data_IF_151227956425
#
_entry.id   IF_151227956425
#
_cell.length_a   1.000
_cell.length_b   1.000
_cell.length_c   1.000
_cell.angle_alpha   90.00
_cell.angle_beta   90.00
_cell.angle_gamma   90.00
#
_symmetry.space_group_name_H-M   'P 1'
#
loop_
_entity.id
_entity.type
_entity.pdbx_description
1 polymer ?
#
# COMPACT_ATOMS: atom_id res chain seq x y z
N UNK A 1 5.17 -34.42 -5.78
CA UNK A 1 4.49 -33.75 -5.90
C UNK A 1 4.93 -33.01 -5.90
N UNK A 2 4.70 -32.92 -6.15
CA UNK A 2 4.82 -32.11 -6.52
C UNK A 2 5.63 -31.09 -6.65
N UNK A 3 6.22 -30.83 -6.23
CA UNK A 3 6.60 -29.87 -6.64
C UNK A 3 6.50 -28.19 -7.47
N UNK A 4 5.86 -28.87 -8.27
CA UNK A 4 5.62 -27.79 -9.33
C UNK A 4 4.20 -26.74 -8.41
N UNK A 5 3.72 -27.20 -7.32
CA UNK A 5 2.74 -26.71 -6.70
C UNK A 5 2.96 -25.37 -6.00
N UNK A 6 4.72 -25.28 -5.13
CA UNK A 6 5.43 -24.17 -5.10
C UNK A 6 5.91 -23.29 -5.64
N UNK A 7 5.91 -23.40 -7.33
CA UNK A 7 6.31 -22.55 -7.92
C UNK A 7 5.24 -21.62 -8.41
N UNK A 8 4.23 -21.72 -8.31
CA UNK A 8 2.48 -21.14 -8.68
C UNK A 8 2.12 -20.49 -7.47
N UNK A 9 1.83 -19.33 -7.29
CA UNK A 9 1.30 -18.46 -6.43
C UNK A 9 0.07 -18.73 -6.61
N UNK A 10 -0.94 -19.12 -5.51
CA UNK A 10 -2.26 -19.17 -5.36
C UNK A 10 -2.76 -17.98 -5.05
N UNK A 11 -4.17 -17.64 -4.99
CA UNK A 11 -4.85 -16.27 -5.04
C UNK A 11 -4.46 -16.41 -3.06
N UNK A 12 -4.48 -16.98 -2.30
CA UNK A 12 -4.24 -16.71 -0.80
C UNK A 12 -2.93 -16.28 -0.77
N UNK A 13 -1.86 -16.83 -1.93
CA UNK A 13 -0.27 -16.12 -1.28
C UNK A 13 -0.27 -14.87 -2.36
N UNK A 14 -0.62 -14.64 -3.06
CA UNK A 14 -0.79 -12.97 -3.88
C UNK A 14 -1.64 -12.15 -2.99
N UNK A 15 -1.97 -12.81 -2.12
CA UNK A 15 -3.25 -11.93 -1.01
C UNK A 15 -2.40 -11.63 0.43
N UNK A 16 -1.60 -13.07 0.80
CA UNK A 16 -0.70 -12.43 1.68
C UNK A 16 0.16 -11.55 1.87
N UNK A 17 0.58 -11.30 -0.17
CA UNK A 17 1.75 -10.35 0.21
C UNK A 17 0.94 -9.14 0.18
N UNK A 18 -0.46 -8.91 -0.36
CA UNK A 18 -1.23 -7.51 0.22
C UNK A 18 -1.23 -6.63 1.21
N UNK A 19 -1.27 -7.71 2.30
CA UNK A 19 -1.69 -7.39 3.62
C UNK A 19 -0.43 -6.48 4.04
N UNK A 20 0.88 -6.68 4.17
CA UNK A 20 1.94 -6.05 4.44
C UNK A 20 1.37 -4.44 3.78
N UNK A 21 1.33 -4.54 2.52
CA UNK A 21 1.09 -3.28 2.00
C UNK A 21 0.21 -2.71 2.32
N UNK A 22 -1.18 -2.93 2.80
CA UNK A 22 -2.36 -2.30 3.01
C UNK A 22 -1.89 -2.00 4.20
N UNK A 23 -1.11 -2.90 4.70
CA UNK A 23 -1.06 -2.13 7.07
C UNK A 23 0.28 -1.15 6.05
N UNK A 24 0.96 -1.07 5.69
CA UNK A 24 1.90 0.00 5.64
C UNK A 24 1.43 1.44 4.90
N UNK A 25 0.33 1.04 3.81
CA UNK A 25 -0.70 2.30 3.49
C UNK A 25 -1.32 3.02 4.35
N UNK A 26 -1.99 2.28 5.26
CA UNK A 26 -2.70 2.44 6.16
C UNK A 26 -1.64 3.25 7.61
N UNK A 27 -0.58 2.78 7.45
CA UNK A 27 0.74 3.86 8.80
C UNK A 27 0.71 5.51 8.11
N UNK A 28 1.14 5.09 6.93
CA UNK A 28 0.96 6.07 5.92
C UNK A 28 -0.08 7.25 5.76
N UNK A 29 -0.99 6.41 6.11
CA UNK A 29 -2.12 7.36 5.94
C UNK A 29 -2.49 7.97 6.77
N UNK A 30 -2.25 7.23 7.98
CA UNK A 30 -2.88 7.75 9.10
C UNK A 30 -2.01 8.97 9.82
N UNK A 31 -0.41 8.82 9.04
CA UNK A 31 0.90 9.75 9.44
C UNK A 31 0.44 10.89 9.00
N UNK A 32 -0.46 11.03 7.74
CA UNK A 32 -0.52 12.41 7.03
C UNK A 32 -1.68 12.79 7.43
N UNK A 33 -2.90 12.19 8.06
CA UNK A 33 -3.77 12.72 8.64
C UNK A 33 -3.84 13.23 9.85
N UNK A 34 -2.74 12.57 10.71
CA UNK A 34 -2.10 13.17 11.78
C UNK A 34 -0.80 14.26 11.61
N UNK A 35 -0.37 14.68 10.62
CA UNK A 35 0.26 15.40 10.24
C UNK A 35 -0.50 16.81 9.97
N UNK A 36 -1.78 16.29 8.84
CA UNK A 36 -2.46 17.68 8.21
C UNK A 36 -3.22 18.62 9.38
N UNK A 37 -3.92 17.26 10.41
CA UNK A 37 -4.79 17.81 11.78
C UNK A 37 -4.04 18.25 12.97
N UNK A 38 -2.40 18.21 12.76
CA UNK A 38 -2.12 19.09 14.05
C UNK A 38 -0.94 20.43 13.75
N UNK A 39 -1.30 20.50 12.55
CA UNK A 39 -0.24 21.48 11.97
C UNK A 39 -1.69 22.47 11.54
N UNK A 40 -1.47 24.26 11.88
CA UNK A 40 -2.02 24.81 11.25
C UNK A 40 -2.08 25.27 9.45
N UNK A 41 -2.44 25.48 9.07
CA UNK A 41 -2.60 25.41 7.64
C UNK A 41 -1.57 27.25 7.18
N UNK A 42 -1.32 27.79 8.19
CA UNK A 42 -0.48 28.92 7.54
C UNK A 42 1.11 28.91 8.09
N UNK A 43 1.28 27.47 8.62
CA UNK A 43 2.45 27.46 9.15
C UNK A 43 2.87 26.18 8.29
N UNK A 44 2.55 25.67 7.35
CA UNK A 44 3.18 24.96 6.71
C UNK A 44 4.70 25.32 5.82
N UNK A 45 5.77 24.91 6.44
CA UNK A 45 6.76 25.33 5.39
C UNK A 45 6.84 24.33 4.54
N UNK A 46 7.73 24.50 3.17
CA UNK A 46 7.58 24.59 1.66
C UNK A 46 8.31 22.76 2.10
N UNK A 47 9.46 23.17 2.91
CA UNK A 47 9.92 21.37 2.94
C UNK A 47 9.09 20.73 3.74
N UNK A 48 8.05 20.86 4.82
CA UNK A 48 7.14 19.81 5.16
C UNK A 48 5.93 19.83 4.22
N UNK A 49 5.60 20.47 3.31
CA UNK A 49 4.86 20.31 2.03
C UNK A 49 5.52 19.60 1.26
N UNK A 50 6.65 19.46 0.79
CA UNK A 50 7.50 18.62 -0.17
C UNK A 50 7.61 16.88 1.13
N UNK A 51 7.83 16.78 1.83
CA UNK A 51 7.89 15.51 2.98
C UNK A 51 6.36 14.96 2.67
N UNK A 52 5.21 16.12 3.24
CA UNK A 52 3.98 15.54 2.86
C UNK A 52 3.64 14.52 1.66
N UNK A 53 4.08 15.49 0.48
CA UNK A 53 3.78 14.98 -1.14
C UNK A 53 4.30 13.70 -1.15
N UNK A 54 5.54 13.07 -0.56
CA UNK A 54 6.94 12.00 -0.74
C UNK A 54 5.54 10.93 -0.20
N UNK A 55 5.16 11.38 1.14
CA UNK A 55 4.80 10.45 2.21
C UNK A 55 3.16 9.84 1.20
N UNK A 56 2.23 10.78 1.08
CA UNK A 56 1.44 10.80 -0.51
C UNK A 56 1.46 9.73 -1.43
N UNK A 57 3.17 10.29 -2.15
CA UNK A 57 3.17 9.24 -2.98
C UNK A 57 3.83 7.97 -2.94
N UNK A 58 4.62 7.58 -1.30
CA UNK A 58 4.13 6.72 -1.16
C UNK A 58 3.11 5.35 -0.75
N UNK A 59 2.33 6.07 -0.25
CA UNK A 59 1.52 5.82 0.25
C UNK A 59 0.20 5.18 -0.96
N UNK A 60 0.65 5.89 -2.38
CA UNK A 60 -0.06 5.90 -3.68
C UNK A 60 0.76 4.76 -4.62
N UNK A 61 1.94 4.55 -4.10
CA UNK A 61 2.68 3.28 -4.52
C UNK A 61 2.18 2.34 -3.56
N UNK A 62 2.06 1.94 -2.62
CA UNK A 62 2.05 0.74 -1.65
C UNK A 62 0.55 0.54 -2.05
N UNK A 63 -0.64 1.45 -2.25
CA UNK A 63 -1.87 0.79 -2.63
C UNK A 63 -2.15 0.55 -3.80
N UNK A 64 -1.21 1.01 -4.90
CA UNK A 64 -1.25 0.65 -6.44
C UNK A 64 -0.79 -0.78 -6.52
N UNK A 65 0.23 -0.84 -5.69
CA UNK A 65 0.97 -2.62 -5.60
C UNK A 65 -0.28 -3.75 -4.62
N UNK A 66 -0.42 -3.19 -3.80
CA UNK A 66 -1.84 -4.15 -3.26
C UNK A 66 -2.65 -4.04 -4.00
N UNK A 67 -3.67 -3.75 -5.09
CA UNK A 67 -4.58 -3.31 -6.03
C UNK A 67 -4.06 -4.42 -7.53
N UNK A 68 -2.76 -4.26 -7.67
CA UNK A 68 -2.05 -5.25 -8.51
C UNK A 68 -2.35 -6.67 -8.07
N UNK A 69 -1.78 -6.94 -6.28
CA UNK A 69 -1.97 -8.25 -6.05
C UNK A 69 -3.42 -8.63 -5.77
N UNK A 70 -4.49 -7.61 -5.52
CA UNK A 70 -5.47 -8.19 -5.31
C UNK A 70 -6.29 -8.63 -7.07
N UNK A 71 -5.92 -7.80 -8.04
CA UNK A 71 -6.16 -7.79 -9.36
C UNK A 71 -5.57 -9.15 -9.30
N UNK A 72 -4.71 -9.58 -8.94
CA UNK A 72 -3.66 -11.17 -9.63
C UNK A 72 -4.68 -11.68 -8.71
N UNK A 73 -4.87 -11.92 -7.56
CA UNK A 73 -5.63 -13.17 -6.66
C UNK A 73 -6.92 -13.66 -7.33
N UNK A 74 -7.77 -12.31 -8.05
CA UNK A 74 -9.11 -12.08 -8.45
C UNK A 74 -8.97 -13.14 -9.93
N UNK A 75 -8.03 -12.67 -10.42
CA UNK A 75 -7.75 -13.77 -11.96
C UNK A 75 -7.42 -15.27 -11.53
N UNK A 76 -6.65 -15.33 -10.67
CA UNK A 76 -6.31 -16.84 -9.99
C UNK A 76 -7.53 -17.44 -9.67
N UNK A 77 -8.41 -16.81 -8.64
CA UNK A 77 -9.55 -17.66 -7.98
C UNK A 77 -10.07 -17.89 -9.38
N UNK A 78 -10.40 -17.27 -10.30
CA UNK A 78 -11.57 -17.09 -11.11
C UNK A 78 -11.21 -18.45 -12.19
N UNK A 79 -10.04 -19.10 -11.96
CA UNK A 79 -9.92 -20.13 -13.20
C UNK A 79 -10.64 -21.37 -12.08
#
# INVERSE_FOLDING_TARGET
>A
MTGSGHEQEDAGSVLARAGPLISEAHALCYALVMALSSTPREEFKREEIDALCQLAFELLNKLSKAAECCEEASELSGR
#
